data_IF_564815550639
#
_entry.id   IF_564815550639
#
_cell.length_a   1.000
_cell.length_b   1.000
_cell.length_c   1.000
_cell.angle_alpha   90.00
_cell.angle_beta   90.00
_cell.angle_gamma   90.00
#
_symmetry.space_group_name_H-M   'P 1'
#
loop_
_entity.id
_entity.type
_entity.pdbx_description
1 polymer ?
#
# COMPACT_ATOMS: atom_id res chain seq x y z
N UNK A 1 -12.02 3.12 5.15
CA UNK A 1 -12.31 4.10 3.92
C UNK A 1 -11.21 4.26 2.96
N UNK A 2 -11.08 3.08 1.73
CA UNK A 2 -10.38 2.57 0.87
C UNK A 2 -10.25 4.24 0.08
N UNK A 3 -8.73 5.05 0.01
CA UNK A 3 -8.29 5.86 -1.06
C UNK A 3 -8.86 6.04 -2.59
N UNK A 4 -8.80 5.02 -2.70
CA UNK A 4 -9.15 5.25 -4.06
C UNK A 4 -10.86 5.22 -4.30
N UNK A 5 -11.65 4.62 -3.45
CA UNK A 5 -13.12 5.12 -3.47
C UNK A 5 -13.65 6.42 -2.94
N UNK A 6 -12.66 6.85 -1.61
CA UNK A 6 -12.84 7.87 -1.78
C UNK A 6 -12.63 9.53 -2.41
N UNK A 7 -11.78 9.06 -3.40
CA UNK A 7 -11.41 9.94 -5.02
C UNK A 7 -12.78 10.07 -5.68
N UNK A 8 -13.39 8.73 -5.71
CA UNK A 8 -14.32 8.38 -6.75
C UNK A 8 -15.90 8.57 -6.39
N UNK A 9 -15.85 9.46 -4.91
CA UNK A 9 -17.15 9.73 -4.60
C UNK A 9 -16.60 11.59 -4.81
N UNK A 10 -15.76 11.90 -4.50
CA UNK A 10 -15.96 13.01 -4.61
C UNK A 10 -15.64 13.45 -6.30
N UNK A 11 -15.08 12.82 -7.16
CA UNK A 11 -15.26 12.79 -8.49
C UNK A 11 -16.70 12.73 -9.01
N UNK A 12 -17.48 11.85 -8.38
CA UNK A 12 -18.97 11.80 -8.81
C UNK A 12 -19.95 13.02 -8.23
N UNK A 13 -19.65 13.25 -7.24
CA UNK A 13 -20.18 14.53 -6.97
C UNK A 13 -20.04 15.75 -7.12
N UNK A 14 -18.62 15.87 -7.45
CA UNK A 14 -17.91 17.12 -8.74
C UNK A 14 -18.78 17.14 -10.05
N UNK A 15 -19.10 16.24 -10.03
CA UNK A 15 -20.06 15.36 -11.42
C UNK A 15 -21.68 15.46 -11.16
N UNK A 16 -21.66 15.42 -10.55
CA UNK A 16 -23.43 15.92 -10.06
C UNK A 16 -23.53 17.19 -10.14
N UNK A 17 -22.45 18.10 -9.52
CA UNK A 17 -22.56 19.49 -9.23
C UNK A 17 -22.46 20.20 -10.67
N UNK A 18 -22.14 19.66 -11.79
CA UNK A 18 -21.56 19.92 -13.60
C UNK A 18 -20.32 20.38 -12.94
N UNK A 19 -19.77 19.99 -12.30
CA UNK A 19 -18.05 20.41 -12.36
C UNK A 19 -17.21 19.10 -13.31
N UNK A 20 -17.61 19.43 -14.42
CA UNK A 20 -16.73 18.21 -15.07
C UNK A 20 -15.10 17.87 -14.92
N UNK A 21 -14.46 17.22 -14.53
CA UNK A 21 -12.93 17.34 -14.42
C UNK A 21 -12.35 16.74 -15.92
N UNK A 22 -11.26 16.91 -16.62
CA UNK A 22 -11.08 16.42 -17.35
C UNK A 22 -10.41 15.02 -16.97
N UNK A 23 -10.03 13.96 -17.71
CA UNK A 23 -9.41 12.53 -16.87
C UNK A 23 -7.76 12.73 -17.05
N UNK A 24 -7.03 13.39 -17.24
CA UNK A 24 -5.96 13.74 -17.19
C UNK A 24 -5.56 14.69 -16.22
N UNK A 25 -6.55 15.56 -15.55
CA UNK A 25 -6.81 15.97 -14.24
C UNK A 25 -7.02 14.94 -13.15
N UNK A 26 -8.05 14.33 -13.34
CA UNK A 26 -8.01 13.38 -12.44
C UNK A 26 -7.34 12.25 -11.99
N UNK A 27 -6.56 11.42 -13.10
CA UNK A 27 -5.33 10.87 -13.19
C UNK A 27 -4.32 11.47 -12.29
N UNK A 28 -3.82 12.48 -12.70
CA UNK A 28 -3.00 13.72 -11.75
C UNK A 28 -3.39 13.90 -10.77
N UNK A 29 -4.36 14.43 -10.29
CA UNK A 29 -4.67 14.65 -8.87
C UNK A 29 -4.64 13.36 -8.32
N UNK A 30 -4.82 12.22 -8.43
CA UNK A 30 -5.07 10.87 -7.62
C UNK A 30 -3.83 10.71 -7.55
N UNK A 31 -2.81 10.80 -8.47
CA UNK A 31 -1.03 10.28 -8.23
C UNK A 31 -0.67 11.00 -7.24
N UNK A 32 -0.91 12.22 -7.61
CA UNK A 32 -0.68 13.61 -6.34
C UNK A 32 -1.01 13.53 -4.96
N UNK A 33 -1.97 12.62 -4.97
CA UNK A 33 -2.39 12.64 -3.19
C UNK A 33 -2.11 10.73 -3.00
N UNK A 34 -1.11 10.27 -3.59
CA UNK A 34 -0.88 9.32 -3.28
C UNK A 34 0.38 9.53 -2.14
N UNK A 35 -0.33 8.44 -0.73
CA UNK A 35 0.72 8.70 0.71
C UNK A 35 2.29 8.79 0.33
N UNK A 36 3.05 9.50 1.17
CA UNK A 36 4.31 9.71 0.55
C UNK A 36 5.24 7.91 1.02
N UNK A 37 4.56 6.98 1.96
CA UNK A 37 4.78 5.32 1.43
C UNK A 37 4.71 4.92 0.51
N UNK A 38 4.06 5.60 -0.41
CA UNK A 38 4.42 5.09 -1.95
C UNK A 38 5.30 5.76 -2.95
N UNK A 39 6.34 6.09 -3.21
CA UNK A 39 7.08 7.26 -3.48
C UNK A 39 7.41 7.07 -4.49
N UNK A 40 8.01 5.43 -4.67
CA UNK A 40 8.70 4.71 -5.92
C UNK A 40 7.39 4.31 -6.88
N UNK A 41 6.10 3.74 -6.24
CA UNK A 41 5.21 3.25 -7.11
C UNK A 41 4.89 4.95 -7.45
N UNK A 42 4.94 6.21 -6.88
CA UNK A 42 4.28 7.44 -7.43
C UNK A 42 5.30 8.04 -8.55
N UNK A 43 6.89 7.76 -8.37
CA UNK A 43 7.30 8.05 -9.38
C UNK A 43 7.12 7.52 -10.36
N UNK A 44 6.81 6.12 -10.62
CA UNK A 44 6.49 5.18 -11.74
C UNK A 44 5.40 5.38 -12.46
N UNK A 45 4.17 5.68 -11.72
CA UNK A 45 3.46 6.41 -12.11
C UNK A 45 3.17 7.65 -12.50
N UNK A 46 3.93 8.49 -12.22
CA UNK A 46 4.17 9.76 -12.76
C UNK A 46 4.94 9.94 -14.32
N UNK A 47 5.84 8.76 -14.62
CA UNK A 47 6.35 8.25 -15.82
C UNK A 47 5.70 7.99 -16.45
N UNK A 48 4.65 6.63 -16.63
CA UNK A 48 3.50 6.60 -16.84
C UNK A 48 1.88 6.84 -17.33
N UNK A 49 1.90 8.42 -16.30
CA UNK A 49 0.96 9.28 -16.85
C UNK A 49 0.06 9.20 -18.28
N UNK A 50 1.09 9.81 -18.89
CA UNK A 50 0.50 10.08 -20.03
C UNK A 50 -0.23 9.41 -21.27
N UNK A 51 0.39 8.25 -20.72
CA UNK A 51 -0.29 6.40 -21.61
C UNK A 51 -1.49 5.75 -20.68
N UNK A 52 -1.86 6.38 -19.71
CA UNK A 52 -2.98 5.85 -18.70
C UNK A 52 -3.70 6.44 -18.46
N UNK A 53 -5.37 5.89 -18.40
CA UNK A 53 -6.63 6.31 -18.35
C UNK A 53 -6.83 6.21 -16.31
N UNK A 54 -7.95 6.47 -16.01
CA UNK A 54 -8.31 6.42 -14.50
C UNK A 54 -8.59 4.85 -14.80
N UNK A 55 -8.75 4.29 -15.24
CA UNK A 55 -9.39 2.80 -14.86
C UNK A 55 -8.40 1.96 -14.58
N UNK A 56 -7.40 2.49 -15.81
CA UNK A 56 -5.93 1.68 -15.53
C UNK A 56 -4.68 1.98 -14.12
N UNK A 57 -5.13 3.35 -13.96
CA UNK A 57 -4.69 3.83 -12.41
C UNK A 57 -5.35 3.37 -11.37
N UNK A 58 -6.79 2.87 -11.35
CA UNK A 58 -7.38 2.51 -10.31
C UNK A 58 -6.90 0.58 -10.15
N UNK A 59 -6.98 0.38 -11.14
CA UNK A 59 -6.24 -1.21 -11.10
C UNK A 59 -5.29 -1.22 -10.68
N UNK A 60 -3.91 -0.77 -11.12
CA UNK A 60 -2.60 -0.53 -10.81
C UNK A 60 -2.19 -0.66 -8.94
N UNK A 61 -3.88 0.51 -8.86
CA UNK A 61 -3.25 0.92 -7.39
C UNK A 61 -4.22 -0.39 -6.53
N UNK A 62 -4.84 -0.75 -7.18
CA UNK A 62 -5.42 -1.79 -6.00
C UNK A 62 -3.94 -3.47 -5.66
N UNK A 63 -3.70 -3.64 -7.06
CA UNK A 63 -2.26 -4.14 -6.85
C UNK A 63 -1.52 -3.53 -6.24
N UNK A 64 -1.12 -2.72 -6.40
CA UNK A 64 -0.17 -2.00 -5.54
C UNK A 64 -0.32 -2.45 -4.30
N UNK A 65 -1.61 -1.79 -3.42
CA UNK A 65 -2.19 -1.83 -2.17
C UNK A 65 -1.93 -3.70 -2.02
N UNK A 66 -2.63 -4.76 -2.56
CA UNK A 66 -2.43 -6.08 -1.98
C UNK A 66 -1.25 -6.67 -2.14
N UNK A 67 -0.54 -6.30 -2.52
CA UNK A 67 1.24 -6.46 -3.09
C UNK A 67 1.95 -5.90 -1.71
N UNK A 68 1.45 -4.83 -1.04
CA UNK A 68 2.35 -4.08 0.30
C UNK A 68 1.09 -5.13 1.21
N UNK A 69 0.09 -5.28 1.08
CA UNK A 69 -0.73 -6.11 2.67
C UNK A 69 0.29 -7.25 2.58
N UNK A 70 0.23 -7.94 1.20
CA UNK A 70 1.06 -9.54 1.45
C UNK A 70 2.23 -9.23 1.85
N UNK A 71 3.43 -7.92 1.65
CA UNK A 71 4.52 -8.06 2.21
C UNK A 71 4.47 -7.95 3.42
N UNK A 72 3.94 -6.88 4.06
CA UNK A 72 3.61 -6.44 5.50
C UNK A 72 3.27 -8.02 6.32
N UNK A 73 2.17 -8.67 5.82
CA UNK A 73 2.07 -10.26 6.65
C UNK A 73 3.35 -11.04 6.42
N UNK A 74 4.15 -10.97 5.41
CA UNK A 74 4.95 -11.58 5.11
C UNK A 74 6.12 -11.19 6.69
N UNK A 75 6.57 -9.72 6.66
CA UNK A 75 7.60 -9.63 7.26
C UNK A 75 7.31 -9.66 8.70
N UNK A 76 6.09 -9.26 9.14
CA UNK A 76 5.77 -9.88 10.54
C UNK A 76 5.88 -11.54 11.08
N UNK A 77 5.43 -12.42 10.05
CA UNK A 77 5.19 -13.42 10.52
C UNK A 77 7.33 -14.33 10.24
N UNK A 78 7.92 -13.54 9.36
CA UNK A 78 9.35 -13.61 9.98
C UNK A 78 9.66 -12.96 10.89
N UNK A 79 9.28 -11.98 11.57
CA UNK A 79 9.47 -11.11 12.99
C UNK A 79 9.33 -12.22 14.13
N UNK A 80 7.75 -12.28 14.09
CA UNK A 80 7.41 -13.52 14.95
C UNK A 80 8.31 -14.76 14.99
N UNK A 81 8.68 -15.39 13.63
CA UNK A 81 9.70 -16.46 13.55
C UNK A 81 10.53 -16.29 14.46
N UNK A 82 11.45 -15.35 14.18
CA UNK A 82 12.88 -14.95 15.10
C UNK A 82 12.75 -14.80 16.27
N UNK A 83 11.37 -14.23 16.74
CA UNK A 83 11.19 -14.13 18.43
C UNK A 83 11.02 -15.00 18.76
N UNK A 84 10.68 -16.21 18.34
CA UNK A 84 10.08 -17.23 19.32
C UNK A 84 11.46 -18.06 18.71
N UNK A 85 12.41 -18.43 18.28
CA UNK A 85 13.84 -18.95 17.98
C UNK A 85 14.34 -18.37 19.26
N UNK A 86 14.87 -17.32 19.30
CA UNK A 86 15.54 -16.46 20.40
C UNK A 86 14.82 -16.67 21.83
N UNK A 87 13.36 -17.08 22.25
CA UNK A 87 12.83 -17.15 23.12
C UNK A 87 13.29 -18.82 23.49
N UNK A 88 12.88 -19.58 22.14
CA UNK A 88 13.47 -21.60 23.02
C UNK A 88 14.93 -21.07 22.90
N UNK A 89 15.60 -20.84 22.66
CA UNK A 89 17.04 -20.45 22.90
C UNK A 89 17.13 -20.28 24.14
N UNK A 90 16.81 -19.41 24.66
CA UNK A 90 16.85 -18.43 25.45
C UNK A 90 16.55 -19.14 26.84
N UNK A 91 15.53 -20.06 26.79
CA UNK A 91 14.88 -21.24 27.73
C UNK A 91 15.95 -22.43 27.60
N UNK A 92 16.45 -22.69 26.52
CA UNK A 92 17.39 -24.07 26.92
C UNK A 92 18.42 -24.17 27.59
N UNK A 93 19.14 -22.46 27.11
CA UNK A 93 20.09 -21.77 27.81
C UNK A 93 19.85 -22.30 29.16
N UNK A 94 18.52 -21.45 30.17
CA UNK A 94 18.48 -21.49 31.27
C UNK A 94 18.22 -22.94 32.02
N UNK A 95 17.48 -23.76 31.03
CA UNK A 95 17.40 -25.43 31.77
C UNK A 95 18.94 -26.04 31.60
N UNK A 96 19.93 -26.12 30.66
CA UNK A 96 21.09 -26.47 31.09
C UNK A 96 21.51 -25.71 32.09
N UNK A 97 21.89 -24.72 32.50
CA UNK A 97 22.64 -24.21 33.61
C UNK A 97 21.92 -24.29 34.98
N UNK A 98 20.53 -24.74 34.96
CA UNK A 98 20.12 -25.22 36.62
C UNK A 98 20.36 -26.97 36.95
N UNK A 99 20.78 -27.94 35.94
CA UNK A 99 21.49 -28.72 35.68
C UNK A 99 22.89 -29.30 36.27
N UNK A 100 23.30 -28.83 37.19
CA UNK A 100 24.73 -28.42 38.04
C UNK A 100 24.75 -28.68 39.05
#
# INVERSE_FOLDING_TARGET
MDQVQEFQMILHDLHAEGMKLSESFQVAAMIEKLPPLLKDFKNYLKYKQKEMGLEDLIVRLRIEKDNRLSEMKFEKVQIEAKANLLQVAFTISRTREGLK
#
